data_IF_998830505445
#
_entry.id   IF_998830505445
#
_cell.length_a   1.000
_cell.length_b   1.000
_cell.length_c   1.000
_cell.angle_alpha   90.00
_cell.angle_beta   90.00
_cell.angle_gamma   90.00
#
_symmetry.space_group_name_H-M   'P 1'
#
loop_
_entity.id
_entity.type
_entity.pdbx_description
1 polymer ?
#
# COMPACT_ATOMS: atom_id res chain seq x y z
N UNK A 1 -18.17 -17.55 -8.65
CA UNK A 1 -16.98 -17.77 -7.79
C UNK A 1 -15.95 -17.85 -8.32
N UNK A 2 -15.71 -18.48 -9.51
CA UNK A 2 -14.28 -18.95 -9.45
C UNK A 2 -13.48 -17.62 -10.22
N UNK A 3 -14.42 -17.29 -11.32
CA UNK A 3 -14.07 -15.74 -11.74
C UNK A 3 -13.55 -15.00 -11.01
N UNK A 4 -13.77 -14.50 -9.71
CA UNK A 4 -13.21 -13.81 -8.62
C UNK A 4 -12.02 -13.94 -7.86
N UNK A 5 -11.51 -14.82 -7.97
CA UNK A 5 -10.30 -15.50 -7.46
C UNK A 5 -9.05 -15.14 -8.22
N UNK A 6 -9.62 -15.61 -9.62
CA UNK A 6 -8.45 -15.53 -10.62
C UNK A 6 -8.20 -13.47 -11.26
N UNK A 7 -9.18 -12.56 -11.52
CA UNK A 7 -9.05 -11.71 -11.20
C UNK A 7 -8.41 -10.86 -10.12
N UNK A 8 -8.30 -10.94 -9.14
CA UNK A 8 -7.66 -10.84 -7.69
C UNK A 8 -6.17 -11.09 -7.83
N UNK A 9 -5.87 -12.45 -8.00
CA UNK A 9 -4.33 -13.17 -8.38
C UNK A 9 -3.99 -11.94 -9.58
N UNK A 10 -4.85 -11.77 -10.54
CA UNK A 10 -4.36 -11.24 -11.55
C UNK A 10 -3.71 -9.66 -10.92
N UNK A 11 -4.16 -9.03 -10.31
CA UNK A 11 -4.30 -7.24 -9.88
C UNK A 11 -2.70 -7.95 -8.99
N UNK A 12 -2.79 -8.92 -8.06
CA UNK A 12 -1.73 -9.26 -6.84
C UNK A 12 -0.06 -9.67 -8.25
N UNK A 13 -0.37 -10.28 -9.05
CA UNK A 13 0.65 -10.50 -9.89
C UNK A 13 1.45 -9.52 -10.55
N UNK A 14 0.53 -8.21 -11.08
CA UNK A 14 0.68 -7.38 -11.65
C UNK A 14 1.65 -6.35 -10.66
N UNK A 15 0.86 -6.22 -9.39
CA UNK A 15 1.70 -5.04 -8.70
C UNK A 15 3.00 -5.48 -7.92
N UNK A 16 3.20 -7.38 -7.96
CA UNK A 16 4.47 -7.44 -7.69
C UNK A 16 5.45 -7.44 -8.86
N UNK A 17 4.97 -7.43 -9.81
CA UNK A 17 5.84 -7.02 -11.64
C UNK A 17 6.38 -5.72 -11.41
N UNK A 18 5.54 -4.85 -10.87
CA UNK A 18 5.81 -3.09 -10.69
C UNK A 18 6.49 -2.70 -9.67
N UNK A 19 7.11 -4.28 -8.63
CA UNK A 19 7.82 -3.16 -7.54
C UNK A 19 7.10 -3.23 -6.38
N UNK A 20 5.81 -3.56 -6.38
CA UNK A 20 4.87 -3.73 -4.91
C UNK A 20 4.23 -4.59 -4.02
N UNK A 21 5.48 -5.00 -3.74
CA UNK A 21 5.71 -6.21 -3.13
C UNK A 21 4.92 -6.54 -1.83
N UNK A 22 4.69 -5.33 -1.04
CA UNK A 22 4.10 -5.26 0.05
C UNK A 22 2.34 -4.96 -0.38
N UNK A 23 2.18 -4.56 -1.22
CA UNK A 23 0.79 -5.05 -1.88
C UNK A 23 -0.43 -3.78 -2.26
N UNK A 24 -1.30 -3.65 -2.13
CA UNK A 24 -2.14 -2.27 -2.13
C UNK A 24 -2.78 -2.35 -0.96
N UNK A 25 -3.21 -3.03 -0.34
CA UNK A 25 -3.85 -2.74 0.62
C UNK A 25 -3.36 -2.01 1.93
N UNK A 26 -2.19 -3.03 2.53
CA UNK A 26 -1.24 -2.21 3.20
C UNK A 26 -0.80 -1.07 3.61
N UNK A 27 -0.72 -0.05 4.47
CA UNK A 27 -0.16 1.38 4.51
C UNK A 27 1.40 1.09 4.90
N UNK A 28 2.19 2.20 4.47
CA UNK A 28 3.83 2.31 4.82
C UNK A 28 3.85 2.75 6.28
N UNK A 29 3.36 4.05 6.20
CA UNK A 29 2.81 4.96 7.38
C UNK A 29 1.78 4.57 8.23
N UNK A 30 1.34 4.37 9.50
CA UNK A 30 0.39 4.63 10.55
C UNK A 30 0.88 3.85 11.75
N UNK A 31 -0.48 4.03 12.57
CA UNK A 31 -0.23 3.88 13.82
C UNK A 31 -0.45 2.02 14.40
N UNK A 32 -0.33 1.32 13.34
CA UNK A 32 -0.44 -0.21 13.58
C UNK A 32 -2.15 -0.28 13.34
N UNK A 33 -2.69 -1.88 13.76
CA UNK A 33 -4.07 -2.25 13.82
C UNK A 33 -4.25 -2.82 11.82
N UNK A 34 -5.42 -3.32 11.56
CA UNK A 34 -5.63 -3.81 9.96
C UNK A 34 -4.84 -2.83 9.01
N UNK A 35 -4.11 -3.13 7.83
CA UNK A 35 -3.79 -2.45 7.24
C UNK A 35 -2.77 -1.68 7.46
N UNK A 36 -2.09 -1.50 8.52
CA UNK A 36 -1.22 -0.57 9.12
C UNK A 36 -2.14 0.88 9.58
N UNK A 37 -3.41 0.94 9.94
CA UNK A 37 -4.01 2.03 9.38
C UNK A 37 -4.73 2.35 10.78
N UNK A 38 -4.59 3.61 11.55
CA UNK A 38 -5.06 3.53 12.92
C UNK A 38 -5.58 5.13 13.09
N UNK A 39 -7.01 5.66 12.96
CA UNK A 39 -7.24 6.99 13.20
C UNK A 39 -6.94 7.64 14.33
N UNK A 40 -6.37 6.73 15.21
CA UNK A 40 -5.74 7.82 16.59
C UNK A 40 -4.42 7.88 16.53
N UNK A 41 -3.68 7.31 15.72
CA UNK A 41 -2.13 7.80 15.02
C UNK A 41 -2.11 7.74 13.65
N UNK A 42 -2.19 8.97 13.28
CA UNK A 42 -2.07 8.63 12.04
C UNK A 42 -0.51 9.80 11.55
N UNK A 43 -0.18 9.36 10.06
CA UNK A 43 0.73 9.63 9.49
C UNK A 43 1.46 10.97 10.41
N UNK A 44 2.34 11.55 10.82
CA UNK A 44 3.08 12.67 11.82
C UNK A 44 2.71 12.45 13.08
N UNK A 45 1.79 11.85 13.52
CA UNK A 45 1.60 11.86 14.88
C UNK A 45 3.08 10.83 15.63
N UNK A 46 3.31 10.94 16.75
CA UNK A 46 4.56 10.89 17.61
C UNK A 46 4.46 9.32 17.87
N UNK A 47 3.28 8.66 18.02
CA UNK A 47 2.78 6.95 17.37
C UNK A 47 2.76 5.94 16.21
N UNK A 48 2.67 6.68 15.43
CA UNK A 48 2.71 6.78 14.48
C UNK A 48 4.77 5.56 13.83
N UNK A 49 4.22 4.48 13.13
CA UNK A 49 5.25 3.35 12.45
C UNK A 49 5.14 4.38 11.06
N UNK A 50 6.27 3.72 10.44
CA UNK A 50 6.61 3.82 9.29
C UNK A 50 7.82 2.58 8.56
N UNK A 51 7.04 2.44 7.45
CA UNK A 51 7.89 1.34 6.50
C UNK A 51 9.54 1.62 5.92
N UNK A 52 9.64 0.13 6.03
CA UNK A 52 11.33 1.08 5.37
C UNK A 52 11.70 1.03 4.08
N UNK A 53 10.69 0.29 3.41
CA UNK A 53 11.04 0.66 2.13
C UNK A 53 9.53 1.18 1.26
N UNK A 54 9.16 2.30 1.22
CA UNK A 54 8.10 3.05 0.98
C UNK A 54 7.76 2.82 -0.48
N UNK A 55 8.82 2.52 -1.25
CA UNK A 55 8.67 2.67 -2.97
C UNK A 55 7.95 0.77 -2.74
N UNK A 56 8.05 -0.12 -2.03
CA UNK A 56 7.33 -1.27 -2.46
C UNK A 56 5.69 -1.34 -1.74
N UNK A 57 5.43 -0.13 -1.33
CA UNK A 57 3.96 -0.05 -1.12
C UNK A 57 2.83 0.81 -2.02
N UNK A 58 1.92 0.60 -2.14
CA UNK A 58 1.24 1.26 -2.76
C UNK A 58 0.69 2.39 -1.54
N UNK A 59 -0.06 2.15 -1.06
CA UNK A 59 -0.76 3.59 0.16
C UNK A 59 0.71 3.46 0.82
N UNK A 60 0.34 5.16 1.09
CA UNK A 60 1.11 5.73 2.29
C UNK A 60 0.82 5.69 3.74
N UNK A 61 -0.47 6.23 3.95
CA UNK A 61 -0.79 6.23 4.70
C UNK A 61 -2.54 5.53 5.64
N UNK A 62 -3.32 5.18 3.89
CA UNK A 62 -4.49 4.34 4.09
C UNK A 62 -5.55 5.35 3.31
N UNK A 63 -4.98 6.71 2.59
CA UNK A 63 -5.58 7.86 2.58
C UNK A 63 -4.65 8.19 1.22
N UNK A 64 -3.63 8.37 1.13
CA UNK A 64 -2.72 8.71 -0.06
C UNK A 64 -2.08 7.57 -0.02
N UNK A 65 -1.47 7.65 -1.96
CA UNK A 65 -0.51 6.93 -2.33
C UNK A 65 1.11 7.27 -2.09
N UNK A 66 1.62 6.41 -2.27
CA UNK A 66 3.12 6.51 -2.08
C UNK A 66 3.74 6.98 -3.59
N UNK A 67 4.73 7.81 -3.61
CA UNK A 67 5.55 8.38 -4.60
C UNK A 67 5.46 7.23 -5.57
N UNK A 68 6.50 6.14 -5.29
CA UNK A 68 6.06 4.75 -6.20
C UNK A 68 4.55 4.85 -7.13
N UNK A 69 3.74 4.76 -6.35
CA UNK A 69 2.30 4.62 -6.89
C UNK A 69 1.73 5.64 -8.26
N UNK A 70 2.14 6.94 -7.61
CA UNK A 70 2.52 8.25 -7.86
C UNK A 70 2.97 8.46 -9.71
N UNK A 71 4.04 7.73 -9.54
CA UNK A 71 4.84 7.44 -10.54
C UNK A 71 4.17 6.55 -11.66
N UNK A 72 3.91 5.54 -11.15
CA UNK A 72 3.60 4.24 -12.46
C UNK A 72 2.42 4.68 -13.02
N UNK A 73 1.91 5.56 -12.06
CA UNK A 73 0.27 6.15 -12.44
C UNK A 73 0.36 7.25 -13.82
N UNK A 74 1.57 8.30 -13.70
CA UNK A 74 1.87 9.42 -14.85
C UNK A 74 2.78 8.85 -15.52
N UNK A 75 3.63 7.67 -15.57
CA UNK A 75 4.63 7.47 -16.24
C UNK A 75 4.91 6.21 -17.62
N UNK A 76 3.54 5.83 -17.46
CA UNK A 76 2.92 4.21 -18.09
C UNK A 76 1.98 4.85 -19.35
#
# INVERSE_FOLDING_TARGET
MPYRAVKILAISSYLHFEGFTNGALKACCGGGGPFNYNVSALCGDASATMCDQPQTYVSWDGIHMTEAAYKLMFTN
#
